data_IF_517792619516
#
_entry.id   IF_517792619516
#
_cell.length_a   1.000
_cell.length_b   1.000
_cell.length_c   1.000
_cell.angle_alpha   90.00
_cell.angle_beta   90.00
_cell.angle_gamma   90.00
#
_symmetry.space_group_name_H-M   'P 1'
#
loop_
_entity.id
_entity.type
_entity.pdbx_description
1 polymer ?
#
# COMPACT_ATOMS: atom_id res chain seq x y z
N UNK A 1 8.39 -17.64 1.82
CA UNK A 1 8.07 -16.40 1.77
C UNK A 1 8.13 -16.49 3.47
N UNK A 2 9.06 -15.00 3.26
CA UNK A 2 9.75 -14.51 4.86
C UNK A 2 9.32 -13.29 5.72
N UNK A 3 8.78 -12.28 4.47
CA UNK A 3 8.32 -11.49 5.17
C UNK A 3 7.48 -11.19 6.21
N UNK A 4 6.03 -11.89 6.20
CA UNK A 4 5.07 -12.06 7.25
C UNK A 4 5.56 -13.07 8.38
N UNK A 5 6.55 -13.75 8.60
CA UNK A 5 6.93 -14.19 9.74
C UNK A 5 7.86 -13.32 10.75
N UNK A 6 8.90 -12.62 9.52
CA UNK A 6 9.54 -11.85 10.05
C UNK A 6 9.11 -10.47 11.18
N UNK A 7 7.72 -9.72 9.97
CA UNK A 7 7.46 -8.58 10.31
C UNK A 7 6.60 -8.61 11.44
N UNK A 8 5.77 -9.89 11.58
CA UNK A 8 5.20 -10.30 12.97
C UNK A 8 5.82 -10.55 14.06
N UNK A 9 7.62 -11.21 14.02
CA UNK A 9 8.00 -11.68 15.22
C UNK A 9 8.18 -10.14 15.44
N UNK A 10 8.80 -9.19 14.97
CA UNK A 10 9.49 -7.60 14.88
C UNK A 10 8.54 -7.01 15.31
N UNK A 11 7.48 -6.53 14.94
CA UNK A 11 6.06 -5.77 15.17
C UNK A 11 5.01 -6.20 15.80
N UNK A 12 5.13 -7.67 16.76
CA UNK A 12 4.22 -7.65 17.17
C UNK A 12 2.35 -8.44 17.04
N UNK A 13 2.37 -8.78 15.81
CA UNK A 13 1.36 -8.49 15.11
C UNK A 13 0.95 -9.99 15.07
N UNK A 14 -0.43 -9.98 14.79
CA UNK A 14 -0.79 -11.75 14.80
C UNK A 14 -1.04 -12.33 13.38
N UNK A 15 -0.40 -13.40 13.17
CA UNK A 15 -0.54 -14.32 12.08
C UNK A 15 -1.58 -14.75 11.66
N UNK A 16 -2.81 -15.25 12.91
CA UNK A 16 -3.43 -16.44 12.92
C UNK A 16 -4.47 -16.01 11.91
N UNK A 17 -4.62 -14.64 11.43
CA UNK A 17 -5.30 -13.70 11.31
C UNK A 17 -5.41 -13.89 9.80
N UNK A 18 -4.13 -14.31 9.19
CA UNK A 18 -4.00 -14.54 7.50
C UNK A 18 -3.78 -15.77 6.88
N UNK A 19 -3.43 -16.73 8.15
CA UNK A 19 -3.61 -18.14 7.89
C UNK A 19 -4.88 -18.80 7.49
N UNK A 20 -4.94 -19.50 6.37
CA UNK A 20 -5.82 -20.75 7.18
C UNK A 20 -5.25 -22.09 7.88
N UNK A 21 -6.24 -22.65 7.80
CA UNK A 21 -7.14 -23.77 8.39
C UNK A 21 -5.05 -24.73 8.33
N UNK A 22 -4.75 -24.99 7.51
CA UNK A 22 -3.56 -25.40 7.03
C UNK A 22 -2.34 -24.72 7.65
N UNK A 23 -2.24 -23.71 8.01
CA UNK A 23 -1.27 -22.64 8.74
C UNK A 23 -0.52 -21.74 7.66
N UNK A 24 -0.84 -21.67 6.33
CA UNK A 24 -0.36 -21.31 5.14
C UNK A 24 -0.69 -20.08 5.59
N UNK A 25 -0.30 -18.76 4.93
CA UNK A 25 -0.36 -17.31 4.27
C UNK A 25 -1.53 -17.20 3.34
N UNK A 26 -2.73 -17.02 3.79
CA UNK A 26 -3.56 -17.04 3.02
C UNK A 26 -4.49 -15.02 2.40
N UNK A 27 -4.10 -14.84 1.22
CA UNK A 27 -3.92 -13.66 0.71
C UNK A 27 -5.10 -13.60 -0.23
N UNK A 28 -5.89 -14.26 -0.48
CA UNK A 28 -7.59 -14.31 -1.13
C UNK A 28 -8.25 -13.35 -0.77
N UNK A 29 -8.27 -13.21 0.42
CA UNK A 29 -8.77 -11.56 1.23
C UNK A 29 -8.35 -10.53 0.57
N UNK A 30 -7.44 -10.49 -0.34
CA UNK A 30 -6.82 -8.99 -0.85
C UNK A 30 -6.82 -8.58 -2.17
N UNK A 31 -7.89 -7.67 -2.11
CA UNK A 31 -8.25 -7.29 -3.44
C UNK A 31 -6.98 -6.32 -4.21
N UNK A 32 -6.83 -6.68 -5.44
CA UNK A 32 -5.48 -5.87 -5.86
C UNK A 32 -6.60 -4.61 -7.19
N UNK A 33 -6.24 -3.31 -6.26
CA UNK A 33 -6.67 -2.60 -7.24
C UNK A 33 -6.21 -2.30 -8.41
N UNK A 34 -6.72 -1.33 -8.95
CA UNK A 34 -6.17 -1.44 -10.74
C UNK A 34 -4.95 -0.05 -10.34
N UNK A 35 -4.20 0.46 -10.61
CA UNK A 35 -2.94 1.72 -9.93
C UNK A 35 -3.71 2.90 -10.22
N UNK A 36 -4.91 3.05 -11.41
CA UNK A 36 -4.99 4.85 -10.80
C UNK A 36 -5.95 5.02 -9.94
N UNK A 37 -6.63 3.39 -9.71
CA UNK A 37 -7.44 3.75 -7.73
C UNK A 37 -6.64 4.15 -7.21
N UNK A 38 -5.49 3.56 -7.14
CA UNK A 38 -4.24 4.01 -5.57
C UNK A 38 -3.16 5.01 -5.96
N UNK A 39 -3.96 6.00 -7.14
CA UNK A 39 -3.41 7.67 -6.81
C UNK A 39 -4.12 7.99 -6.12
N UNK A 40 -3.24 8.84 -5.68
CA UNK A 40 -4.14 10.22 -4.55
C UNK A 40 -4.39 11.64 -5.21
N UNK A 41 -3.99 11.50 -6.75
CA UNK A 41 -4.52 12.69 -7.26
C UNK A 41 -5.05 11.91 -8.49
N UNK A 42 -6.06 12.16 -9.08
CA UNK A 42 -6.70 11.35 -10.15
C UNK A 42 -8.37 11.96 -10.33
N UNK A 43 -8.52 11.36 -11.33
CA UNK A 43 -9.93 11.57 -12.06
C UNK A 43 -10.90 12.68 -10.74
N UNK A 44 -11.24 11.68 -9.29
CA UNK A 44 -11.77 11.85 -8.60
C UNK A 44 -11.36 12.85 -7.37
N UNK A 45 -10.00 13.34 -7.34
CA UNK A 45 -9.11 14.32 -6.33
C UNK A 45 -8.25 14.88 -7.48
N UNK A 46 -8.29 16.05 -7.77
CA UNK A 46 -7.93 16.75 -8.72
C UNK A 46 -6.74 17.57 -8.21
N UNK A 47 -5.39 17.69 -8.88
CA UNK A 47 -4.27 18.39 -7.96
C UNK A 47 -4.47 19.53 -7.48
N UNK A 48 -4.27 20.20 -6.28
CA UNK A 48 -4.24 21.63 -6.26
C UNK A 48 -4.08 22.61 -6.84
N UNK A 49 -4.62 23.55 -6.68
CA UNK A 49 -4.17 24.41 -7.38
C UNK A 49 -3.12 25.39 -7.28
N UNK A 50 -2.55 25.26 -6.32
CA UNK A 50 -1.21 26.05 -5.79
C UNK A 50 0.01 24.83 -5.94
N UNK A 51 -0.25 23.66 -6.63
CA UNK A 51 0.44 22.41 -6.70
C UNK A 51 1.78 22.53 -7.69
N UNK A 52 2.89 22.79 -7.13
CA UNK A 52 4.28 22.79 -8.30
C UNK A 52 4.33 22.75 -8.98
N UNK A 53 4.10 23.30 -10.52
CA UNK A 53 4.16 22.41 -11.90
C UNK A 53 5.27 21.71 -11.99
N UNK A 54 5.40 20.61 -12.91
CA UNK A 54 6.58 20.08 -13.01
C UNK A 54 7.69 20.46 -14.21
N UNK A 55 8.91 20.37 -13.15
CA UNK A 55 9.80 21.09 -14.02
C UNK A 55 10.19 22.58 -13.44
N UNK A 56 9.50 22.59 -12.70
CA UNK A 56 9.77 24.24 -11.69
C UNK A 56 11.42 24.09 -11.10
N UNK A 57 12.08 25.41 -11.48
CA UNK A 57 13.30 25.44 -10.86
C UNK A 57 13.21 25.98 -9.83
N UNK A 58 14.09 25.15 -8.84
CA UNK A 58 14.29 25.43 -7.31
C UNK A 58 14.80 26.84 -7.06
N UNK A 59 13.81 27.34 -6.09
CA UNK A 59 14.39 28.94 -5.73
C UNK A 59 15.66 28.66 -5.25
N UNK A 60 16.81 29.51 -5.06
CA UNK A 60 17.93 29.57 -4.98
C UNK A 60 18.48 30.23 -3.37
#
# INVERSE_FOLDING_TARGET
>A
MAAYPFLAKHLKLNLAEVQNADGIIDESFVTVEERKDMLVFGKNNRYPEDAVPANTPLPK
#
